data_IF_286467776663
#
_entry.id   IF_286467776663
#
_cell.length_a   1.000
_cell.length_b   1.000
_cell.length_c   1.000
_cell.angle_alpha   90.00
_cell.angle_beta   90.00
_cell.angle_gamma   90.00
#
_symmetry.space_group_name_H-M   'P 1'
#
loop_
_entity.id
_entity.type
_entity.pdbx_description
1 polymer ?
#
# COMPACT_ATOMS: atom_id res chain seq x y z
N UNK A 1 -48.12 21.43 49.73
CA UNK A 1 -46.78 21.40 49.69
C UNK A 1 -45.91 19.96 50.09
N UNK A 2 -46.96 19.02 49.79
CA UNK A 2 -46.22 17.47 50.39
C UNK A 2 -45.76 16.94 49.28
N UNK A 3 -46.36 16.87 47.95
CA UNK A 3 -46.09 16.29 47.34
C UNK A 3 -44.38 16.27 46.73
N UNK A 4 -43.84 17.69 46.63
CA UNK A 4 -42.58 18.32 46.36
C UNK A 4 -41.70 17.55 47.41
N UNK A 5 -42.05 17.69 48.83
CA UNK A 5 -41.31 16.89 49.92
C UNK A 5 -40.90 15.62 49.71
N UNK A 6 -42.00 14.72 49.26
CA UNK A 6 -42.04 13.60 48.63
C UNK A 6 -41.21 13.05 47.98
N UNK A 7 -40.75 13.95 46.45
CA UNK A 7 -40.64 13.49 45.53
C UNK A 7 -38.83 14.01 45.84
N UNK A 8 -38.96 14.88 46.95
CA UNK A 8 -36.95 15.27 47.20
C UNK A 8 -36.84 14.27 48.09
N UNK A 9 -37.02 13.77 48.85
CA UNK A 9 -36.73 12.50 49.84
C UNK A 9 -36.66 11.55 48.76
N UNK A 10 -37.26 11.10 48.05
CA UNK A 10 -37.21 10.05 47.08
C UNK A 10 -35.79 9.94 45.99
N UNK A 11 -35.52 11.27 45.72
CA UNK A 11 -34.82 11.45 44.86
C UNK A 11 -33.27 11.44 45.94
N UNK A 12 -33.34 11.87 46.95
CA UNK A 12 -32.42 11.89 47.78
C UNK A 12 -32.12 10.19 48.61
N UNK A 13 -33.26 9.70 48.35
CA UNK A 13 -32.82 8.00 48.91
C UNK A 13 -32.17 7.19 47.57
N UNK A 14 -32.72 7.57 46.26
CA UNK A 14 -32.35 7.42 44.93
C UNK A 14 -30.42 7.42 45.22
N UNK A 15 -30.00 8.82 45.21
CA UNK A 15 -29.09 9.09 44.80
C UNK A 15 -27.60 8.41 46.56
N UNK A 16 -28.60 8.36 47.49
CA UNK A 16 -27.80 7.95 48.51
C UNK A 16 -27.52 5.94 47.81
N UNK A 17 -28.39 5.44 47.33
CA UNK A 17 -28.30 4.08 46.94
C UNK A 17 -27.21 4.23 45.58
N UNK A 18 -27.26 4.64 45.00
CA UNK A 18 -26.29 5.07 43.83
C UNK A 18 -24.88 5.38 44.16
N UNK A 19 -24.95 6.23 45.20
CA UNK A 19 -23.45 6.51 46.28
C UNK A 19 -22.86 5.33 46.66
N UNK A 20 -23.79 4.32 47.64
CA UNK A 20 -23.39 3.62 48.40
C UNK A 20 -22.93 2.30 47.52
N UNK A 21 -23.72 2.25 45.89
CA UNK A 21 -23.40 0.98 45.09
C UNK A 21 -21.88 1.36 44.70
N UNK A 22 -21.66 3.13 44.17
CA UNK A 22 -20.25 3.05 43.76
C UNK A 22 -19.01 2.70 45.04
N UNK A 23 -19.48 3.19 46.24
CA UNK A 23 -18.71 2.93 47.20
C UNK A 23 -18.38 1.36 47.15
N UNK A 24 -18.94 0.58 47.27
CA UNK A 24 -19.04 -0.51 47.45
C UNK A 24 -18.20 -1.28 45.74
N UNK A 25 -18.68 -0.89 44.87
CA UNK A 25 -18.07 -1.18 43.56
C UNK A 25 -16.86 -0.94 43.42
N UNK A 26 -16.32 0.52 44.16
CA UNK A 26 -14.96 1.44 44.73
C UNK A 26 -14.21 0.30 45.21
N UNK A 27 -14.42 -0.34 46.56
CA UNK A 27 -14.26 -1.17 47.32
C UNK A 27 -13.41 -2.79 46.68
N UNK A 28 -14.88 -3.31 46.12
CA UNK A 28 -14.30 -4.21 45.54
C UNK A 28 -13.41 -4.22 44.10
N UNK A 29 -13.12 -3.50 43.69
CA UNK A 29 -12.47 -3.01 42.20
C UNK A 29 -11.02 -2.79 43.50
N UNK A 30 -10.80 -2.31 43.92
CA UNK A 30 -9.49 -1.96 45.02
C UNK A 30 -8.78 -3.11 45.52
N UNK A 31 -9.44 -3.77 46.06
CA UNK A 31 -9.53 -5.41 46.79
C UNK A 31 -8.66 -6.39 45.69
N UNK A 32 -9.86 -6.26 44.14
CA UNK A 32 -9.56 -7.19 43.41
C UNK A 32 -8.35 -6.59 42.68
N UNK A 33 -7.82 -5.42 42.80
CA UNK A 33 -6.64 -4.36 42.21
C UNK A 33 -5.26 -5.08 42.87
N UNK A 34 -5.36 -5.03 44.07
CA UNK A 34 -4.65 -5.76 45.37
C UNK A 34 -4.51 -7.25 45.02
N UNK A 35 -5.19 -7.41 45.30
CA UNK A 35 -4.85 -9.36 44.51
C UNK A 35 -4.34 -9.95 43.34
N UNK A 36 -4.83 -8.91 42.21
CA UNK A 36 -3.77 -9.22 40.95
C UNK A 36 -2.41 -8.35 41.08
N UNK A 37 -2.26 -7.59 41.55
CA UNK A 37 -0.84 -7.31 41.82
C UNK A 37 -0.22 -7.84 42.54
N UNK A 38 -0.54 -9.09 43.42
CA UNK A 38 -0.15 -9.66 44.02
C UNK A 38 0.67 -10.88 43.06
N UNK A 39 -0.37 -11.15 42.25
CA UNK A 39 0.01 -12.30 41.71
C UNK A 39 0.66 -12.05 40.76
N UNK A 40 0.48 -11.11 39.89
CA UNK A 40 1.39 -10.03 38.95
C UNK A 40 3.02 -10.53 39.74
N UNK A 41 3.26 -10.44 40.84
CA UNK A 41 4.60 -10.65 41.51
C UNK A 41 5.53 -11.51 41.62
N UNK A 42 3.94 -13.01 41.87
CA UNK A 42 4.57 -13.85 42.30
C UNK A 42 4.66 -14.78 41.01
N UNK A 43 3.88 -15.34 40.56
CA UNK A 43 3.17 -15.96 39.46
C UNK A 43 4.37 -15.83 38.25
N UNK A 44 4.71 -17.32 38.47
CA UNK A 44 5.87 -17.70 37.22
C UNK A 44 5.55 -17.62 35.74
N UNK A 45 4.26 -18.21 35.64
CA UNK A 45 3.30 -17.99 34.36
C UNK A 45 3.70 -16.18 34.03
N UNK A 46 3.30 -15.37 34.15
CA UNK A 46 3.09 -14.20 34.36
C UNK A 46 4.51 -13.78 33.83
N UNK A 47 5.65 -14.32 34.92
CA UNK A 47 7.07 -13.90 34.79
C UNK A 47 7.31 -13.86 33.23
N UNK A 48 7.46 -15.61 32.92
CA UNK A 48 7.46 -16.18 31.94
C UNK A 48 7.04 -15.54 30.37
N UNK A 49 5.48 -15.30 30.68
CA UNK A 49 4.68 -14.22 29.51
C UNK A 49 5.29 -12.59 29.26
N UNK A 50 6.02 -11.72 30.39
CA UNK A 50 6.79 -10.51 30.60
C UNK A 50 7.83 -10.97 29.80
N UNK A 51 8.97 -12.06 29.60
CA UNK A 51 10.23 -12.19 28.71
C UNK A 51 9.91 -12.68 27.38
N UNK A 52 8.61 -13.09 27.38
CA UNK A 52 7.85 -13.17 25.23
C UNK A 52 7.68 -12.12 25.28
N UNK A 53 7.06 -11.11 25.97
CA UNK A 53 6.73 -9.93 25.55
C UNK A 53 7.86 -9.18 25.08
N UNK A 54 8.98 -9.40 26.31
CA UNK A 54 9.42 -7.97 25.72
C UNK A 54 10.49 -9.08 24.55
N UNK A 55 10.95 -9.98 24.42
CA UNK A 55 11.29 -10.81 23.48
C UNK A 55 10.68 -10.38 21.74
N UNK A 56 9.64 -9.75 21.64
CA UNK A 56 8.42 -9.77 20.77
C UNK A 56 8.53 -8.21 20.15
N UNK A 57 8.20 -7.61 21.34
CA UNK A 57 8.18 -5.82 21.25
C UNK A 57 9.42 -5.40 20.83
N UNK A 58 10.91 -5.82 20.61
CA UNK A 58 11.86 -5.68 19.87
C UNK A 58 11.92 -6.36 18.99
N UNK A 59 10.62 -7.03 18.36
CA UNK A 59 10.67 -7.45 16.78
C UNK A 59 9.85 -6.75 15.97
N UNK A 60 8.70 -6.26 16.75
CA UNK A 60 7.78 -5.35 15.86
C UNK A 60 7.76 -4.44 15.61
N UNK A 61 7.94 -3.92 14.05
CA UNK A 61 8.62 -2.53 14.03
C UNK A 61 7.35 -1.38 13.72
N UNK A 62 7.63 -0.58 14.57
CA UNK A 62 6.52 0.60 14.22
C UNK A 62 6.65 1.48 13.07
N UNK A 63 5.21 1.79 12.63
CA UNK A 63 4.89 2.56 11.24
C UNK A 63 5.37 3.38 11.46
N UNK A 64 5.89 4.47 10.73
CA UNK A 64 6.26 5.87 10.58
C UNK A 64 4.61 6.78 10.64
N UNK A 65 3.85 6.00 10.07
CA UNK A 65 2.45 6.31 9.91
C UNK A 65 1.35 5.24 9.50
N UNK A 66 -0.05 5.39 10.11
CA UNK A 66 -0.70 4.35 9.97
C UNK A 66 -1.41 4.57 8.77
N UNK A 67 -1.61 5.55 8.09
CA UNK A 67 -2.39 5.54 6.76
C UNK A 67 -2.17 6.70 5.86
N UNK A 68 -2.02 7.50 4.75
CA UNK A 68 -2.02 8.02 3.77
C UNK A 68 -3.31 8.96 3.03
N UNK A 69 -3.56 10.04 3.70
CA UNK A 69 -4.66 10.43 3.15
C UNK A 69 -4.10 11.86 1.96
N UNK A 70 -5.23 11.42 0.88
CA UNK A 70 -4.68 12.32 -0.43
C UNK A 70 -5.67 12.99 -0.39
N UNK A 71 -6.62 14.57 -0.53
CA UNK A 71 -7.12 15.20 -0.80
C UNK A 71 -7.13 16.19 -2.43
N UNK A 72 -8.28 15.95 -2.66
CA UNK A 72 -8.31 16.52 -4.29
C UNK A 72 -9.27 17.79 -4.39
N UNK A 73 -8.86 18.97 -3.64
CA UNK A 73 -10.30 20.45 -4.07
C UNK A 73 -10.32 20.97 -4.93
N UNK A 74 -9.32 20.52 -5.75
CA UNK A 74 -8.93 21.66 -6.98
C UNK A 74 -9.55 21.37 -8.14
N UNK A 75 -10.93 21.92 -8.57
CA UNK A 75 -11.68 21.52 -10.11
C UNK A 75 -12.34 22.96 -10.59
N UNK A 76 -11.69 23.13 -11.69
CA UNK A 76 -12.45 24.57 -12.60
C UNK A 76 -13.62 24.34 -12.68
N UNK A 77 -14.71 23.00 -12.84
CA UNK A 77 -15.57 22.85 -12.58
C UNK A 77 -16.41 21.41 -12.39
N UNK A 78 -18.06 21.25 -12.44
CA UNK A 78 -18.26 20.22 -11.89
C UNK A 78 -18.00 18.98 -13.19
N UNK A 79 -17.41 18.88 -14.59
CA UNK A 79 -17.17 18.29 -15.29
C UNK A 79 -15.75 17.89 -15.11
N UNK A 80 -14.66 18.67 -14.54
CA UNK A 80 -13.59 18.50 -14.28
C UNK A 80 -13.51 17.05 -13.06
N UNK A 81 -14.63 17.50 -12.12
CA UNK A 81 -14.50 16.68 -10.87
C UNK A 81 -15.56 15.53 -11.08
N UNK A 82 -16.40 15.13 -12.24
CA UNK A 82 -16.64 14.11 -12.59
C UNK A 82 -16.03 13.64 -12.97
N UNK A 83 -14.80 13.78 -13.82
CA UNK A 83 -13.94 13.39 -14.87
C UNK A 83 -12.77 12.68 -13.89
N UNK A 84 -12.60 13.11 -13.06
CA UNK A 84 -11.46 13.07 -11.83
C UNK A 84 -11.79 11.34 -11.32
N UNK A 85 -10.75 10.51 -11.18
CA UNK A 85 -10.72 9.28 -10.88
C UNK A 85 -10.13 9.20 -9.78
N UNK A 86 -10.70 8.64 -8.52
CA UNK A 86 -9.85 8.66 -7.14
C UNK A 86 -9.26 7.22 -7.89
N UNK A 87 -9.61 5.81 -8.31
CA UNK A 87 -8.96 5.10 -8.27
C UNK A 87 -7.66 5.65 -8.79
N UNK A 88 -7.60 6.21 -10.51
CA UNK A 88 -6.53 6.41 -10.90
C UNK A 88 -5.41 7.43 -10.37
N UNK A 89 -6.21 8.04 -9.43
CA UNK A 89 -5.31 8.96 -8.47
C UNK A 89 -4.36 8.21 -7.98
N UNK A 90 -4.98 6.96 -7.37
CA UNK A 90 -4.25 6.17 -6.14
C UNK A 90 -2.82 4.96 -6.55
N UNK A 91 -3.66 4.50 -8.62
CA UNK A 91 -2.58 4.28 -8.96
C UNK A 91 -1.10 4.79 -9.34
N UNK A 92 -1.65 5.89 -9.23
CA UNK A 92 -0.48 7.31 -9.94
C UNK A 92 0.09 6.73 -9.01
N UNK A 93 -0.16 7.72 -7.57
CA UNK A 93 0.45 8.09 -6.35
C UNK A 93 1.05 6.62 -6.32
N UNK A 94 0.62 5.12 -6.05
CA UNK A 94 1.29 4.11 -5.56
C UNK A 94 2.43 3.46 -6.76
N UNK A 95 2.43 4.17 -8.49
CA UNK A 95 3.32 3.98 -8.80
C UNK A 95 4.23 4.82 -8.62
N UNK A 96 4.19 6.24 -8.24
CA UNK A 96 5.34 7.15 -7.87
C UNK A 96 6.02 6.97 -7.04
N UNK A 97 5.46 6.46 -5.75
CA UNK A 97 5.84 6.02 -4.57
C UNK A 97 6.27 4.74 -4.05
N UNK A 98 6.90 3.83 -5.40
CA UNK A 98 6.31 2.31 -5.16
C UNK A 98 7.37 1.75 -3.98
N UNK A 99 8.50 2.41 -3.66
CA UNK A 99 9.45 1.81 -2.86
C UNK A 99 9.17 2.30 -1.24
N UNK A 100 8.48 3.76 -0.87
CA UNK A 100 8.30 3.73 0.33
C UNK A 100 7.52 3.22 0.61
N UNK A 101 6.29 2.64 -0.61
CA UNK A 101 4.70 1.72 -0.24
C UNK A 101 5.84 0.42 0.31
N UNK A 102 6.26 0.05 -0.72
CA UNK A 102 6.56 -1.28 -0.48
C UNK A 102 7.22 -1.78 1.17
N UNK A 103 8.27 -0.61 1.41
CA UNK A 103 8.92 -0.49 2.80
C UNK A 103 7.72 -0.36 4.00
N UNK A 104 6.73 0.31 3.16
CA UNK A 104 5.72 0.25 4.98
C UNK A 104 4.97 -1.34 4.96
N UNK A 105 4.10 -1.61 3.10
CA UNK A 105 4.14 -3.21 3.27
C UNK A 105 4.79 -4.61 3.51
N UNK A 106 6.09 -4.32 3.64
CA UNK A 106 6.97 -5.02 4.13
C UNK A 106 6.94 -4.89 5.78
N UNK A 107 6.75 -3.86 6.31
CA UNK A 107 6.93 -3.62 7.80
C UNK A 107 5.50 -4.74 8.14
N UNK A 108 4.77 -4.56 7.25
CA UNK A 108 3.35 -4.71 7.83
C UNK A 108 3.16 -6.57 7.71
N UNK A 109 3.87 -6.89 6.88
CA UNK A 109 3.57 -8.31 6.37
C UNK A 109 4.30 -9.20 7.47
N UNK A 110 5.80 -8.43 7.99
CA UNK A 110 6.88 -8.95 9.03
C UNK A 110 5.97 -8.81 10.70
N UNK A 111 5.29 -7.67 10.52
CA UNK A 111 4.48 -7.49 11.80
C UNK A 111 3.44 -8.31 12.08
N UNK A 112 2.47 -9.02 10.80
CA UNK A 112 1.35 -10.15 11.03
C UNK A 112 2.20 -11.37 11.15
N UNK A 113 3.15 -11.51 10.99
CA UNK A 113 3.96 -12.95 10.48
C UNK A 113 4.42 -13.05 12.49
N UNK A 114 5.01 -12.29 12.98
CA UNK A 114 5.40 -11.93 14.07
C UNK A 114 4.12 -12.25 14.96
N UNK A 115 3.07 -11.73 14.97
CA UNK A 115 1.94 -11.65 15.59
C UNK A 115 1.49 -12.69 15.98
N UNK A 116 1.40 -13.86 14.75
CA UNK A 116 1.02 -15.00 15.04
C UNK A 116 1.88 -15.89 15.47
N UNK A 117 3.07 -16.04 15.40
CA UNK A 117 4.35 -16.39 16.21
C UNK A 117 4.04 -16.03 17.68
N UNK A 118 4.45 -15.05 17.75
CA UNK A 118 3.94 -14.29 19.30
C UNK A 118 2.22 -15.01 20.28
N UNK A 119 1.66 -15.00 19.51
CA UNK A 119 0.05 -15.78 19.97
C UNK A 119 0.27 -17.02 20.24
N UNK A 120 0.76 -17.86 18.86
CA UNK A 120 1.03 -19.64 19.26
C UNK A 120 2.15 -19.48 20.30
N UNK A 121 3.24 -19.15 20.82
CA UNK A 121 4.06 -19.12 21.56
C UNK A 121 3.61 -18.60 23.03
N UNK A 122 2.39 -17.63 22.81
CA UNK A 122 1.99 -17.31 24.44
C UNK A 122 1.23 -18.29 24.83
N UNK A 123 0.26 -18.96 23.74
CA UNK A 123 -0.70 -20.50 23.87
C UNK A 123 0.53 -21.50 24.41
N UNK A 124 1.37 -21.99 24.08
CA UNK A 124 2.16 -23.13 23.85
C UNK A 124 2.58 -23.09 24.99
N UNK A 125 3.50 -21.84 25.65
CA UNK A 125 3.85 -21.61 27.17
C UNK A 125 3.44 -21.32 28.22
N UNK A 126 2.12 -21.72 28.15
CA UNK A 126 1.28 -21.79 29.21
C UNK A 126 1.74 -22.56 29.96
N UNK A 127 2.36 -22.64 31.54
CA UNK A 127 2.39 -23.48 32.66
C UNK A 127 1.71 -23.14 34.27
N UNK A 128 0.86 -23.54 34.47
CA UNK A 128 0.54 -22.69 35.75
C UNK A 128 1.68 -22.52 36.99
N UNK A 129 1.63 -21.33 37.60
CA UNK A 129 2.13 -21.45 38.74
C UNK A 129 2.77 -22.55 39.69
N UNK A 130 4.05 -23.13 40.58
CA UNK A 130 3.65 -24.37 41.27
C UNK A 130 2.79 -23.69 42.31
N UNK A 131 2.32 -24.80 43.41
CA UNK A 131 1.44 -24.78 44.12
C UNK A 131 2.26 -24.03 44.99
N UNK A 132 3.58 -24.62 45.46
CA UNK A 132 4.44 -23.88 47.05
C UNK A 132 4.47 -22.39 46.86
N UNK A 133 4.61 -22.00 45.33
CA UNK A 133 4.58 -20.64 45.17
C UNK A 133 3.55 -19.48 45.66
N UNK A 134 2.28 -20.86 45.61
CA UNK A 134 0.80 -20.15 46.35
C UNK A 134 0.29 -20.25 47.08
N UNK A 135 0.87 -21.46 47.33
CA UNK A 135 0.45 -21.47 49.03
C UNK A 135 1.85 -20.15 49.82
N UNK A 136 2.96 -19.73 49.80
CA UNK A 136 2.72 -18.16 49.95
C UNK A 136 2.12 -17.24 49.76
N UNK A 137 1.58 -16.69 48.94
CA UNK A 137 0.54 -15.66 48.65
C UNK A 137 -0.60 -15.33 49.65
N UNK A 138 -1.22 -16.56 50.35
CA UNK A 138 -2.17 -16.61 50.89
C UNK A 138 -3.63 -15.94 50.32
N UNK A 139 -3.40 -16.53 49.16
CA UNK A 139 -4.14 -16.79 48.29
C UNK A 139 -5.02 -18.05 48.15
N UNK A 140 -6.31 -18.40 47.98
CA UNK A 140 -6.80 -19.32 47.36
C UNK A 140 -6.32 -19.83 46.40
N UNK A 141 -5.72 -21.35 45.91
CA UNK A 141 -5.06 -21.37 45.03
C UNK A 141 -6.19 -21.78 43.63
N UNK A 142 -7.22 -21.52 43.50
CA UNK A 142 -8.17 -21.84 42.77
C UNK A 142 -8.55 -20.03 42.39
N UNK A 143 -8.35 -19.64 43.35
CA UNK A 143 -8.64 -17.92 43.02
C UNK A 143 -7.56 -17.76 42.26
N UNK A 144 -5.87 -17.99 42.72
CA UNK A 144 -4.95 -17.86 41.90
C UNK A 144 -4.61 -18.17 41.00
N UNK A 145 -5.23 -19.38 40.65
CA UNK A 145 -4.99 -19.69 39.37
C UNK A 145 -6.54 -19.04 37.97
N UNK A 146 -7.42 -18.94 38.46
CA UNK A 146 -8.30 -18.06 37.71
C UNK A 146 -7.82 -16.88 37.58
N UNK A 147 -7.02 -15.57 38.38
CA UNK A 147 -6.74 -14.71 38.08
C UNK A 147 -5.47 -14.79 36.91
N UNK A 148 -4.34 -15.56 37.71
CA UNK A 148 -3.24 -15.65 36.67
C UNK A 148 -3.63 -15.60 34.84
N UNK A 149 -4.53 -17.25 34.73
CA UNK A 149 -5.01 -17.22 33.62
C UNK A 149 -5.53 -15.97 32.44
N UNK A 150 -6.76 -15.29 33.85
CA UNK A 150 -6.61 -14.31 32.93
C UNK A 150 -6.13 -13.04 32.61
N UNK A 151 -4.91 -12.69 33.51
CA UNK A 151 -3.95 -11.80 33.78
C UNK A 151 -2.92 -12.53 32.06
N UNK A 152 -2.66 -13.38 32.23
CA UNK A 152 -1.13 -14.22 31.24
C UNK A 152 -2.07 -14.01 29.82
N UNK A 153 -3.71 -14.77 29.47
CA UNK A 153 -4.18 -13.87 28.34
C UNK A 153 -5.05 -12.99 28.24
N UNK A 154 -4.39 -11.92 28.87
CA UNK A 154 -5.31 -10.34 28.68
C UNK A 154 -3.46 -9.32 28.03
N UNK A 155 -4.00 -8.44 27.58
CA UNK A 155 -3.11 -7.45 27.25
C UNK A 155 -2.22 -8.03 26.41
N UNK A 156 -1.93 -8.31 25.11
CA UNK A 156 -1.31 -8.53 23.67
C UNK A 156 -1.06 -7.58 23.35
N UNK A 157 0.36 -7.51 22.67
CA UNK A 157 1.12 -6.41 21.98
C UNK A 157 0.12 -6.16 20.65
N UNK A 158 -0.12 -4.90 20.65
CA UNK A 158 -0.93 -4.85 19.25
C UNK A 158 0.01 -4.00 18.06
N UNK A 159 0.71 -4.97 17.65
CA UNK A 159 1.43 -4.58 16.33
C UNK A 159 0.98 -3.73 15.35
N UNK A 160 1.22 -2.92 15.12
CA UNK A 160 0.71 -2.01 12.94
C UNK A 160 0.40 -3.05 12.49
N UNK A 161 -0.76 -4.02 11.68
CA UNK A 161 -0.36 -4.81 11.10
C UNK A 161 -1.68 -4.24 9.89
N UNK A 162 -2.07 -3.38 9.70
CA UNK A 162 -2.86 -2.55 8.50
C UNK A 162 -2.33 -1.55 8.42
N UNK A 163 -2.64 -0.87 7.17
CA UNK A 163 -2.21 0.42 6.46
C UNK A 163 -3.69 0.45 5.61
N UNK A 164 -3.69 1.83 5.58
CA UNK A 164 -5.02 1.67 4.42
C UNK A 164 -4.20 3.73 3.69
N UNK A 165 -4.67 3.81 2.48
CA UNK A 165 -4.64 5.04 1.84
C UNK A 165 -6.78 5.68 1.96
N UNK A 166 -6.57 6.48 1.82
CA UNK A 166 -7.67 7.25 2.08
C UNK A 166 -7.67 8.87 1.30
N UNK A 167 -8.49 8.46 -0.33
CA UNK A 167 -8.77 9.45 -0.84
C UNK A 167 -9.87 9.97 -1.15
N UNK A 168 -9.74 11.39 -0.73
CA UNK A 168 -11.17 12.12 -0.66
C UNK A 168 -11.03 13.00 -2.01
N UNK A 169 -11.89 13.56 -2.66
CA UNK A 169 -12.35 14.82 -3.87
C UNK A 169 -13.67 15.57 -3.43
N UNK A 170 -13.38 16.83 -3.31
CA UNK A 170 -14.75 17.87 -3.31
C UNK A 170 -14.24 18.80 -3.80
N UNK A 171 -15.71 19.25 -4.65
CA UNK A 171 -15.82 20.53 -5.10
C UNK A 171 -16.95 21.32 -4.56
N UNK A 172 -16.72 22.61 -4.42
CA UNK A 172 -18.00 23.33 -4.35
C UNK A 172 -18.00 24.28 -5.35
N UNK A 173 -19.57 24.42 -6.04
CA UNK A 173 -19.64 25.51 -7.00
C UNK A 173 -19.20 27.07 -7.20
N UNK A 174 -18.97 27.77 -7.77
CA UNK A 174 -17.97 29.05 -8.13
C UNK A 174 -19.05 30.15 -6.64
N UNK A 175 -20.32 29.82 -7.26
CA UNK A 175 -21.77 30.63 -6.40
C UNK A 175 -22.05 29.89 -4.89
N UNK A 176 -21.18 29.00 -4.38
CA UNK A 176 -21.09 28.22 -3.38
C UNK A 176 -23.08 27.64 -2.78
N UNK A 177 -23.54 27.45 -4.16
CA UNK A 177 -24.92 27.08 -4.06
C UNK A 177 -24.94 25.21 -4.01
N UNK A 178 -23.68 24.48 -4.29
CA UNK A 178 -23.53 23.10 -4.37
C UNK A 178 -22.39 22.79 -4.25
N UNK A 179 -22.46 21.81 -3.39
CA UNK A 179 -21.52 20.92 -2.93
C UNK A 179 -21.41 19.47 -3.22
N UNK A 180 -19.82 18.79 -3.76
CA UNK A 180 -20.22 17.17 -4.22
C UNK A 180 -18.45 17.25 -3.19
N UNK A 181 -19.23 15.40 -2.81
CA UNK A 181 -17.75 14.84 -2.30
C UNK A 181 -17.61 13.75 -2.53
N UNK A 182 -16.46 13.09 -2.71
CA UNK A 182 -16.45 11.69 -2.69
C UNK A 182 -15.22 11.11 -2.06
N UNK A 183 -15.32 9.99 -1.58
CA UNK A 183 -14.13 8.91 -0.54
C UNK A 183 -14.16 8.21 -1.22
N UNK A 184 -12.82 7.07 -0.83
CA UNK A 184 -12.12 5.98 -1.41
C UNK A 184 -11.05 5.61 -0.39
N UNK A 185 -11.65 4.24 0.37
CA UNK A 185 -10.52 3.80 1.02
C UNK A 185 -9.84 2.44 0.24
N UNK A 186 -8.29 2.85 0.34
CA UNK A 186 -7.59 1.63 -0.27
C UNK A 186 -7.09 0.44 1.12
N UNK A 187 -7.49 -0.41 1.38
CA UNK A 187 -6.79 -1.52 2.31
C UNK A 187 -5.69 -2.19 2.20
N UNK A 188 -4.79 -2.56 2.87
CA UNK A 188 -3.45 -3.11 2.74
C UNK A 188 -3.57 -4.39 1.63
N UNK A 189 -4.75 -5.27 1.37
CA UNK A 189 -5.10 -6.33 0.71
C UNK A 189 -4.90 -5.71 -0.73
N UNK A 190 -5.68 -4.33 -1.42
CA UNK A 190 -5.89 -3.93 -2.35
C UNK A 190 -4.69 -2.77 -2.73
N UNK A 191 -3.88 -2.42 -1.81
CA UNK A 191 -2.87 -2.08 -2.15
C UNK A 191 -1.78 -2.78 -2.33
N UNK A 192 -1.79 -3.82 -1.99
CA UNK A 192 -0.74 -4.82 -2.03
C UNK A 192 -0.77 -5.54 -3.75
N UNK A 193 -2.42 -5.32 -4.05
CA UNK A 193 -2.61 -6.00 -5.41
C UNK A 193 -2.14 -5.09 -6.33
N UNK A 194 -2.85 -4.08 -6.14
CA UNK A 194 -2.31 -2.58 -6.68
C UNK A 194 -0.58 -2.65 -7.12
N UNK A 195 0.14 -2.83 -6.42
CA UNK A 195 1.42 -2.84 -6.36
C UNK A 195 2.15 -4.03 -6.96
N UNK A 196 1.50 -5.49 -6.81
CA UNK A 196 1.79 -6.63 -8.05
C UNK A 196 1.34 -6.03 -9.27
N UNK A 197 0.29 -5.28 -9.28
CA UNK A 197 -0.45 -5.17 -10.88
C UNK A 197 0.64 -4.02 -11.45
N UNK A 198 1.16 -2.28 -11.01
CA UNK A 198 2.60 -2.01 -11.12
C UNK A 198 3.27 -2.06 -11.32
N UNK A 199 4.07 -3.30 -10.57
CA UNK A 199 5.40 -4.32 -10.92
C UNK A 199 5.30 -4.48 -12.41
N UNK A 200 4.46 -5.36 -12.32
CA UNK A 200 3.84 -6.11 -13.42
C UNK A 200 3.64 -5.05 -14.43
N UNK A 201 3.30 -3.84 -14.72
CA UNK A 201 3.33 -2.43 -15.48
C UNK A 201 4.75 -2.28 -16.37
N UNK A 202 5.22 -2.32 -15.18
CA UNK A 202 6.30 -1.85 -14.91
C UNK A 202 7.45 -2.60 -15.72
N UNK A 203 7.63 -3.78 -15.32
CA UNK A 203 8.27 -4.90 -16.24
C UNK A 203 8.15 -5.12 -17.83
N UNK A 204 6.11 -5.11 -17.91
CA UNK A 204 5.66 -5.01 -19.25
C UNK A 204 6.48 -3.52 -19.75
N UNK A 205 6.62 -2.27 -19.52
CA UNK A 205 7.37 -1.41 -20.25
C UNK A 205 8.54 -1.10 -20.57
N UNK A 206 9.21 -2.03 -19.39
CA UNK A 206 11.19 -2.21 -19.55
C UNK A 206 10.98 -3.88 -20.59
N UNK A 207 10.01 -4.07 -21.10
CA UNK A 207 10.26 -5.51 -22.09
C UNK A 207 10.59 -4.59 -23.37
N UNK A 208 11.41 -5.69 -23.99
CA UNK A 208 12.25 -5.69 -25.44
C UNK A 208 11.02 -5.53 -26.41
N UNK A 209 10.07 -5.97 -26.03
CA UNK A 209 8.40 -6.30 -27.36
C UNK A 209 8.01 -4.78 -26.93
N UNK A 210 7.76 -4.09 -25.59
CA UNK A 210 7.65 -2.56 -25.82
C UNK A 210 8.46 -1.95 -26.25
N UNK A 211 9.52 -2.11 -25.63
CA UNK A 211 10.54 -0.88 -26.78
C UNK A 211 10.36 -1.27 -28.11
N UNK A 212 10.30 -2.37 -28.75
CA UNK A 212 10.24 -2.28 -29.98
C UNK A 212 8.89 -1.98 -30.65
N UNK A 213 7.81 -1.76 -30.18
CA UNK A 213 6.78 -1.25 -30.35
C UNK A 213 6.26 0.22 -29.96
N UNK A 214 7.02 1.26 -29.48
CA UNK A 214 7.31 2.12 -29.10
C UNK A 214 8.49 2.74 -30.22
N UNK A 215 9.71 2.29 -30.07
CA UNK A 215 10.22 2.71 -31.22
C UNK A 215 9.90 2.94 -32.72
N UNK A 216 8.92 1.92 -32.93
CA UNK A 216 7.91 2.05 -34.22
C UNK A 216 7.29 3.10 -34.36
N UNK A 217 6.25 3.21 -33.27
CA UNK A 217 5.10 4.39 -33.30
C UNK A 217 5.72 5.75 -33.14
N UNK A 218 7.14 5.91 -32.83
CA UNK A 218 7.71 7.43 -33.24
C UNK A 218 7.84 7.66 -34.73
N UNK A 219 8.08 6.76 -35.78
CA UNK A 219 8.50 6.52 -36.83
C UNK A 219 6.74 7.39 -37.66
N UNK A 220 6.55 8.73 -37.09
CA UNK A 220 5.59 9.75 -37.44
C UNK A 220 5.38 9.66 -39.05
N UNK A 221 4.32 10.23 -39.86
CA UNK A 221 4.34 10.86 -41.03
C UNK A 221 4.93 12.24 -41.58
N UNK A 222 4.72 12.71 -40.09
CA UNK A 222 5.84 14.19 -40.16
C UNK A 222 7.40 13.32 -40.27
N UNK A 223 7.89 12.49 -39.31
CA UNK A 223 9.24 11.75 -39.39
C UNK A 223 9.47 11.23 -40.92
N UNK A 224 8.22 10.46 -41.17
CA UNK A 224 8.50 9.79 -42.48
C UNK A 224 9.03 10.89 -44.11
N UNK A 225 7.64 11.98 -43.52
CA UNK A 225 8.49 13.25 -44.58
C UNK A 225 9.95 13.79 -44.07
N UNK A 226 10.37 14.31 -43.42
CA UNK A 226 11.53 14.33 -42.94
C UNK A 226 12.69 13.99 -43.47
N UNK A 227 12.58 12.54 -43.49
CA UNK A 227 13.75 11.79 -43.73
C UNK A 227 13.80 11.60 -45.16
N UNK A 228 12.48 11.14 -46.46
CA UNK A 228 12.31 11.27 -47.26
C UNK A 228 12.82 12.38 -47.81
N UNK A 229 12.84 13.81 -47.47
CA UNK A 229 12.63 14.82 -48.08
C UNK A 229 14.82 14.79 -47.51
N UNK A 230 15.23 14.80 -46.37
CA UNK A 230 16.53 14.81 -46.03
C UNK A 230 17.53 14.11 -47.26
N UNK A 231 16.74 12.75 -47.52
CA UNK A 231 17.58 11.63 -48.61
C UNK A 231 17.13 11.78 -49.81
N UNK A 232 16.50 12.73 -50.01
CA UNK A 232 16.08 13.66 -51.57
C UNK A 232 15.33 12.51 -52.69
N UNK A 233 14.37 12.15 -51.67
CA UNK A 233 13.36 10.68 -52.49
C UNK A 233 14.54 9.66 -53.07
N UNK A 234 15.48 9.25 -52.71
CA UNK A 234 16.55 8.91 -53.12
C UNK A 234 16.76 7.51 -52.05
N UNK A 235 16.54 5.79 -52.67
CA UNK A 235 16.93 5.24 -51.58
C UNK A 235 18.39 4.99 -51.48
N UNK A 236 19.04 5.07 -50.03
CA UNK A 236 19.99 5.18 -49.56
C UNK A 236 21.37 3.93 -49.78
N UNK A 237 20.73 2.84 -50.39
CA UNK A 237 21.67 1.72 -50.58
C UNK A 237 21.94 1.59 -52.48
N UNK A 238 20.68 2.07 -53.17
CA UNK A 238 21.39 1.43 -54.47
C UNK A 238 21.11 3.12 -55.50
N UNK A 239 20.51 4.22 -54.84
CA UNK A 239 20.71 5.09 -55.34
C UNK A 239 19.01 5.52 -56.38
N UNK A 240 18.40 4.88 -56.69
CA UNK A 240 17.51 4.61 -57.21
C UNK A 240 16.10 5.83 -56.30
N UNK A 241 15.52 6.55 -57.56
CA UNK A 241 15.01 7.87 -57.24
C UNK A 241 13.90 8.06 -57.77
N UNK A 242 12.87 8.86 -57.01
CA UNK A 242 11.50 8.83 -57.46
C UNK A 242 11.41 10.16 -58.31
N UNK A 243 12.40 10.57 -58.44
CA UNK A 243 12.76 11.89 -59.61
C UNK A 243 12.92 10.95 -60.84
N UNK A 244 13.58 9.54 -61.04
CA UNK A 244 13.63 8.91 -62.29
C UNK A 244 12.48 8.03 -62.80
N UNK A 245 12.24 7.72 -61.30
CA UNK A 245 10.67 6.54 -61.90
C UNK A 245 10.13 6.89 -60.71
N UNK A 246 8.63 7.82 -61.00
CA UNK A 246 7.18 7.76 -60.06
C UNK A 246 6.42 6.88 -59.74
N UNK A 247 7.04 5.87 -60.10
CA UNK A 247 6.61 4.38 -60.04
C UNK A 247 7.16 3.41 -58.08
N UNK A 248 8.34 3.99 -58.28
CA UNK A 248 9.44 3.44 -57.17
C UNK A 248 8.42 3.70 -55.76
N UNK A 249 8.27 2.52 -55.06
CA UNK A 249 8.32 2.55 -53.88
C UNK A 249 9.29 3.01 -52.48
N UNK A 250 9.49 3.90 -51.61
CA UNK A 250 10.07 4.19 -50.82
C UNK A 250 9.24 3.84 -49.46
N UNK A 251 10.57 3.65 -48.60
CA UNK A 251 10.19 2.80 -46.95
C UNK A 251 11.35 3.79 -46.58
N UNK A 252 10.58 4.04 -44.80
CA UNK A 252 11.72 4.69 -43.75
C UNK A 252 11.97 3.87 -43.36
N UNK A 253 13.16 3.14 -43.24
CA UNK A 253 13.70 1.79 -42.20
C UNK A 253 14.79 2.23 -41.43
N UNK A 254 15.62 1.45 -40.36
CA UNK A 254 16.66 1.80 -39.40
C UNK A 254 17.55 0.90 -39.98
N UNK A 255 18.90 1.79 -40.01
CA UNK A 255 20.34 1.11 -40.17
C UNK A 255 20.49 0.17 -39.11
N UNK A 256 20.67 0.29 -38.01
CA UNK A 256 20.31 -0.67 -37.01
C UNK A 256 18.45 -1.21 -36.84
N UNK A 257 18.59 -2.09 -36.97
CA UNK A 257 16.88 -2.63 -36.90
C UNK A 257 16.39 -2.51 -35.40
N UNK A 258 15.59 -2.25 -34.96
CA UNK A 258 15.10 -2.46 -33.65
C UNK A 258 15.35 -3.38 -32.88
N UNK A 259 14.79 -4.97 -33.61
CA UNK A 259 15.22 -5.94 -33.01
C UNK A 259 16.44 -6.30 -32.27
N UNK A 260 17.48 -5.34 -33.00
CA UNK A 260 18.75 -5.36 -32.61
C UNK A 260 19.10 -4.08 -31.66
N UNK A 261 18.63 -3.49 -31.16
CA UNK A 261 18.89 -2.41 -30.31
C UNK A 261 18.47 -0.83 -30.64
N UNK A 262 18.56 -0.82 -32.09
CA UNK A 262 18.44 0.25 -32.66
C UNK A 262 17.27 1.21 -32.29
N UNK A 263 17.64 2.38 -32.31
CA UNK A 263 16.39 3.60 -31.88
C UNK A 263 15.89 4.63 -32.84
N UNK A 264 15.02 5.00 -33.20
CA UNK A 264 13.80 5.73 -33.69
C UNK A 264 14.52 7.15 -34.08
N UNK A 265 15.63 7.53 -34.04
CA UNK A 265 16.51 8.96 -33.90
C UNK A 265 16.95 8.90 -35.59
N UNK A 266 16.65 10.23 -35.55
CA UNK A 266 16.73 10.63 -37.53
C UNK A 266 18.01 9.95 -37.44
N UNK A 267 19.02 9.93 -36.96
CA UNK A 267 20.15 9.78 -37.45
C UNK A 267 20.11 7.90 -37.89
N UNK A 268 19.50 7.32 -37.27
CA UNK A 268 19.57 5.70 -36.94
C UNK A 268 18.48 5.26 -38.42
N UNK A 269 17.83 6.70 -39.03
CA UNK A 269 16.54 6.60 -39.95
C UNK A 269 16.98 6.62 -41.34
N UNK A 270 16.89 5.93 -42.29
CA UNK A 270 17.00 6.31 -43.72
C UNK A 270 15.83 6.00 -44.81
N UNK A 271 16.10 6.12 -45.95
CA UNK A 271 14.96 6.21 -47.04
C UNK A 271 15.79 4.68 -47.90
N UNK A 272 14.87 3.93 -48.15
CA UNK A 272 14.99 2.19 -49.15
C UNK A 272 13.98 2.23 -50.14
N UNK A 273 14.61 1.65 -51.52
CA UNK A 273 13.56 1.04 -51.91
C UNK A 273 12.85 -0.19 -51.47
N UNK A 274 11.46 -0.97 -51.92
CA UNK A 274 10.74 -1.59 -51.30
C UNK A 274 12.09 -2.84 -51.57
N UNK A 275 13.13 -3.04 -52.76
CA UNK A 275 13.47 -4.20 -52.85
C UNK A 275 14.86 -4.27 -52.10
N UNK A 276 15.87 -2.88 -51.78
CA UNK A 276 16.66 -2.67 -50.71
C UNK A 276 15.78 -3.02 -49.46
N UNK A 277 15.09 -2.67 -48.70
CA UNK A 277 14.55 -2.86 -47.60
C UNK A 277 13.78 -4.15 -47.49
N UNK A 278 13.39 -4.92 -48.40
CA UNK A 278 13.16 -6.28 -48.44
C UNK A 278 13.90 -7.21 -48.23
N UNK A 279 15.56 -6.98 -48.96
CA UNK A 279 16.74 -7.60 -49.13
C UNK A 279 17.36 -7.28 -47.53
N UNK A 280 17.35 -6.26 -47.14
CA UNK A 280 18.14 -5.62 -45.30
C UNK A 280 17.27 -6.35 -44.53
N UNK A 281 15.89 -6.22 -44.35
CA UNK A 281 15.05 -7.12 -43.57
C UNK A 281 15.59 -6.80 -41.83
N UNK A 282 16.07 -7.66 -40.94
CA UNK A 282 16.73 -7.33 -39.51
C UNK A 282 17.97 -7.16 -39.81
N UNK A 283 18.96 -7.49 -40.94
CA UNK A 283 20.33 -7.25 -41.21
C UNK A 283 21.00 -5.66 -40.79
N UNK A 284 22.39 -5.09 -40.24
CA UNK A 284 22.84 -4.27 -39.89
C UNK A 284 24.00 -4.03 -41.29
N UNK A 285 23.74 -3.41 -41.82
CA UNK A 285 23.89 -3.23 -43.50
C UNK A 285 25.75 -2.13 -43.68
N UNK A 286 26.26 -2.04 -42.04
CA UNK A 286 27.51 -2.04 -41.83
C UNK A 286 28.93 -3.43 -41.95
N UNK A 287 27.49 -4.50 -42.42
CA UNK A 287 28.54 -5.53 -42.22
C UNK A 287 28.49 -6.37 -43.82
N UNK A 288 27.76 -5.31 -45.18
CA UNK A 288 27.38 -5.71 -46.19
C UNK A 288 28.64 -4.82 -47.37
N UNK A 289 29.58 -3.97 -46.89
CA UNK A 289 30.27 -2.57 -47.20
C UNK A 289 31.14 -2.56 -47.72
N UNK A 290 32.12 -3.78 -46.75
CA UNK A 290 33.60 -3.99 -46.79
C UNK A 290 33.97 -5.20 -47.27
#
# INVERSE_FOLDING_TARGET
MDSLFVIGFFLIGLILIVVISLVISSYFSHKTKKIRDKIIGLSEAIKRRNEIDLFYKERFKELNTKNIALQFNHFNGKRTYDNFSLYSACYNYLYENEIQIKNIIGTIIANRQFKEEYEKEISESFIQTNLEVILTSKIKPKKFYKYEKEIYFSNYIKPDIDFNINLSKEYVTPAGRNSYKENMIKTFEQIFDILESVENEKVKRSSEEFRRKYERSLVSDRVRIQILNRDNLTCQVCGESKKNDSSLVLHIDHKVPIAKGGNSDLSNLWTLCKRCNLGKSDLILENIIN
#
